data_IF_061973227097
#
_entry.id   IF_061973227097
#
_cell.length_a   1.000
_cell.length_b   1.000
_cell.length_c   1.000
_cell.angle_alpha   90.00
_cell.angle_beta   90.00
_cell.angle_gamma   90.00
#
_symmetry.space_group_name_H-M   'P 1'
#
loop_
_entity.id
_entity.type
_entity.pdbx_description
1 polymer ?
#
# COMPACT_ATOMS: atom_id res chain seq x y z
N UNK A 1 -4.51 17.08 10.06
CA UNK A 1 -3.53 16.55 8.92
C UNK A 1 -3.92 15.61 8.18
N UNK A 2 -4.05 15.65 6.69
CA UNK A 2 -4.59 14.36 6.00
C UNK A 2 -3.01 13.75 5.56
N UNK A 3 -3.43 12.62 5.56
CA UNK A 3 -2.22 12.23 5.46
C UNK A 3 -2.76 10.56 3.97
N UNK A 4 -1.77 10.30 3.18
CA UNK A 4 -2.52 9.55 1.90
C UNK A 4 -0.97 8.18 1.85
N UNK A 5 -1.63 7.61 1.86
CA UNK A 5 -0.98 6.26 1.62
C UNK A 5 -1.41 5.61 0.24
N UNK A 6 -0.19 5.39 -0.94
CA UNK A 6 -0.49 5.48 -2.08
C UNK A 6 -0.38 3.94 -2.90
N UNK A 7 -1.19 3.02 -3.11
CA UNK A 7 -0.61 2.03 -3.24
C UNK A 7 -0.64 1.01 -1.87
N UNK A 8 -1.55 1.15 -0.75
CA UNK A 8 -1.81 0.77 0.33
C UNK A 8 -1.55 -0.93 0.66
N UNK A 9 -1.60 -2.09 -0.83
CA UNK A 9 -1.99 -3.16 -0.25
C UNK A 9 -3.14 -3.10 1.06
N UNK A 10 -3.27 -4.83 1.57
CA UNK A 10 -3.45 -4.83 2.64
C UNK A 10 -2.23 -5.52 3.62
N UNK A 11 -1.50 -5.14 3.79
CA UNK A 11 -0.05 -5.29 4.35
C UNK A 11 0.44 -4.74 5.49
N UNK A 12 1.12 -5.53 6.12
CA UNK A 12 1.66 -4.95 7.41
C UNK A 12 2.27 -3.17 7.24
N UNK A 13 3.13 -3.44 6.06
CA UNK A 13 3.56 -2.01 5.87
C UNK A 13 3.06 -1.08 5.97
N UNK A 14 1.58 -0.90 5.43
CA UNK A 14 1.03 0.32 5.91
C UNK A 14 0.27 0.59 7.32
N UNK A 15 0.45 -0.68 7.86
CA UNK A 15 -0.09 -0.50 9.19
C UNK A 15 1.21 0.32 10.03
N UNK A 16 2.28 -0.68 9.74
CA UNK A 16 3.90 0.38 10.23
C UNK A 16 3.88 2.07 10.19
N UNK A 17 3.33 2.12 8.50
CA UNK A 17 3.48 3.62 8.01
C UNK A 17 2.74 4.30 9.01
N UNK A 18 1.07 4.29 9.30
CA UNK A 18 0.35 4.82 10.01
C UNK A 18 0.77 5.12 11.47
N UNK A 19 1.23 3.58 11.61
CA UNK A 19 1.52 3.91 13.42
C UNK A 19 2.78 4.99 13.67
N UNK A 20 3.72 4.61 12.55
CA UNK A 20 5.15 5.30 12.36
C UNK A 20 4.40 7.61 12.73
N UNK A 21 3.46 7.51 11.84
CA UNK A 21 3.01 8.92 11.68
C UNK A 21 2.24 9.37 12.78
N UNK A 22 1.54 8.55 13.25
CA UNK A 22 0.65 8.77 14.49
C UNK A 22 1.47 9.15 15.68
N UNK A 23 2.60 8.32 16.13
CA UNK A 23 3.57 8.10 16.94
C UNK A 23 4.71 9.71 17.46
N UNK A 24 5.14 9.65 15.44
CA UNK A 24 5.72 11.22 15.75
C UNK A 24 4.88 12.56 15.69
N UNK A 25 3.62 12.38 15.62
CA UNK A 25 2.65 13.41 15.63
C UNK A 25 2.34 13.20 17.14
N UNK A 26 1.95 12.21 17.93
CA UNK A 26 2.15 12.73 19.03
C UNK A 26 3.24 13.16 19.83
N UNK A 27 4.06 12.51 19.62
CA UNK A 27 5.94 13.00 20.35
C UNK A 27 5.56 14.33 20.17
N UNK A 28 5.62 14.94 18.91
CA UNK A 28 5.75 16.24 18.79
C UNK A 28 4.82 17.05 19.26
N UNK A 29 3.34 16.81 19.08
CA UNK A 29 2.69 17.45 20.60
C UNK A 29 2.97 17.49 21.72
N UNK A 30 3.50 16.59 22.14
CA UNK A 30 4.10 16.30 23.63
C UNK A 30 5.31 17.88 23.93
N UNK A 31 6.02 17.71 22.92
CA UNK A 31 6.97 18.84 22.87
C UNK A 31 6.85 20.03 22.71
N UNK A 32 5.58 20.35 22.77
CA UNK A 32 4.91 21.19 22.35
C UNK A 32 5.15 22.24 20.63
N UNK A 33 5.45 21.56 19.80
CA UNK A 33 5.66 21.28 18.53
C UNK A 33 4.52 22.19 17.82
N UNK A 34 3.89 21.54 17.36
CA UNK A 34 2.84 21.04 17.08
C UNK A 34 1.28 21.62 17.79
N UNK A 35 0.46 22.01 17.52
CA UNK A 35 -0.83 22.00 17.89
C UNK A 35 -1.79 20.78 18.18
N UNK A 36 -2.52 20.70 18.94
CA UNK A 36 -3.65 19.58 18.71
C UNK A 36 -4.51 19.55 17.84
N UNK A 37 -4.01 18.46 16.63
CA UNK A 37 -4.84 18.54 15.20
C UNK A 37 -5.38 16.73 15.01
N UNK A 38 -6.55 16.77 14.91
CA UNK A 38 -6.97 15.46 14.35
C UNK A 38 -6.28 14.84 12.49
N UNK A 39 -5.85 14.05 12.65
CA UNK A 39 -5.04 12.72 11.77
C UNK A 39 -6.23 12.42 10.83
N UNK A 40 -6.21 12.23 9.45
CA UNK A 40 -6.79 11.11 8.13
C UNK A 40 -5.90 10.74 7.07
N UNK A 41 -6.17 9.65 7.15
CA UNK A 41 -5.77 8.26 6.60
C UNK A 41 -6.48 8.24 5.32
N UNK A 42 -5.70 7.96 4.15
CA UNK A 42 -6.29 8.04 3.13
C UNK A 42 -5.59 6.77 2.32
N UNK A 43 -5.96 5.34 2.69
CA UNK A 43 -5.59 4.32 2.06
C UNK A 43 -5.66 4.06 0.68
N UNK A 44 -5.21 4.59 -0.35
CA UNK A 44 -5.40 4.40 -1.55
C UNK A 44 -4.74 2.84 -2.04
N UNK A 45 -5.52 2.36 -3.27
CA UNK A 45 -5.04 1.34 -3.74
C UNK A 45 -6.18 0.98 -5.07
N UNK A 46 -6.43 0.17 -5.89
CA UNK A 46 -6.56 0.10 -7.08
C UNK A 46 -8.39 -0.80 -6.51
N UNK A 47 -9.43 -0.02 -7.41
CA UNK A 47 -10.63 -0.44 -7.03
C UNK A 47 -10.99 -2.36 -6.43
N UNK A 48 -10.15 -3.32 -6.97
CA UNK A 48 -9.88 -4.32 -6.58
C UNK A 48 -9.15 -4.74 -5.39
N UNK A 49 -8.62 -4.12 -4.55
CA UNK A 49 -8.15 -4.19 -3.50
C UNK A 49 -8.95 -4.55 -2.47
N UNK A 50 -8.88 -5.42 -1.04
CA UNK A 50 -8.94 -6.23 -0.11
C UNK A 50 -9.32 -5.12 0.68
N UNK A 51 -10.03 -3.53 0.52
CA UNK A 51 -10.14 -3.11 1.46
C UNK A 51 -11.19 -3.25 3.05
N UNK A 52 -11.87 -4.47 2.62
CA UNK A 52 -12.30 -5.17 4.10
C UNK A 52 -11.34 -5.73 4.81
N UNK A 53 -10.46 -6.21 4.48
CA UNK A 53 -9.15 -7.30 5.04
C UNK A 53 -8.58 -6.26 5.55
N UNK A 54 -8.19 -4.90 4.82
CA UNK A 54 -7.85 -4.05 6.01
C UNK A 54 -7.91 -3.28 7.15
N UNK A 55 -9.23 -2.95 6.62
CA UNK A 55 -10.84 -2.38 8.08
C UNK A 55 -10.25 -3.19 8.68
N UNK A 56 -10.51 -4.94 8.23
CA UNK A 56 -10.63 -5.92 9.44
C UNK A 56 -8.98 -5.98 10.14
N UNK A 57 -8.32 -5.77 9.55
CA UNK A 57 -6.90 -5.48 10.08
C UNK A 57 -6.78 -4.56 11.58
N UNK A 58 -7.35 -3.10 11.06
CA UNK A 58 -7.72 -1.70 11.80
C UNK A 58 -8.22 -1.81 12.72
N UNK A 59 -9.49 -2.81 12.48
CA UNK A 59 -10.46 -3.23 13.49
C UNK A 59 -10.11 -4.38 14.44
N UNK A 60 -9.25 -4.95 14.21
CA UNK A 60 -8.36 -5.79 15.07
C UNK A 60 -7.65 -4.84 16.20
N UNK A 61 -6.93 -4.03 15.64
CA UNK A 61 -6.31 -3.00 16.27
C UNK A 61 -7.64 -2.24 17.51
N UNK A 62 -8.69 -2.80 17.64
CA UNK A 62 -9.83 -2.07 18.36
C UNK A 62 -10.11 -3.47 19.22
N UNK A 63 -10.67 -4.46 18.34
CA UNK A 63 -11.85 -5.51 19.02
C UNK A 63 -11.41 -6.64 18.54
N UNK A 64 -11.26 -8.36 19.46
CA UNK A 64 -10.90 -9.08 18.84
C UNK A 64 -12.24 -9.88 18.11
N UNK A 65 -10.79 -10.58 17.16
CA UNK A 65 -11.96 -11.92 16.30
C UNK A 65 -13.13 -12.47 16.50
N UNK A 66 -13.84 -12.31 15.20
CA UNK A 66 -14.67 -13.13 13.83
C UNK A 66 -14.26 -12.73 12.47
N UNK A 67 -13.92 -14.10 11.71
CA UNK A 67 -13.40 -13.72 10.51
C UNK A 67 -14.49 -14.30 9.44
N UNK A 68 -14.72 -13.64 8.50
CA UNK A 68 -15.07 -14.18 6.78
C UNK A 68 -14.13 -14.15 5.97
N UNK A 69 -13.60 -15.31 5.40
CA UNK A 69 -13.06 -15.77 4.02
C UNK A 69 -13.76 -14.89 2.50
N UNK A 70 -13.01 -14.24 2.23
CA UNK A 70 -14.01 -13.81 0.69
C UNK A 70 -13.21 -14.79 0.06
N UNK A 71 -14.03 -15.77 -1.00
CA UNK A 71 -14.16 -15.82 -2.19
C UNK A 71 -14.70 -15.10 -3.65
N UNK A 72 -13.85 -15.00 -4.25
CA UNK A 72 -13.52 -14.42 -5.34
C UNK A 72 -13.08 -14.88 -6.61
N UNK A 73 -13.10 -15.49 -7.75
CA UNK A 73 -12.50 -16.11 -8.97
C UNK A 73 -11.87 -15.66 -9.39
N UNK A 74 -11.66 -14.22 -9.43
CA UNK A 74 -10.78 -13.17 -10.45
C UNK A 74 -9.60 -12.87 -9.64
N UNK A 75 -8.64 -13.51 -8.76
CA UNK A 75 -8.13 -13.35 -7.32
C UNK A 75 -6.15 -13.66 -8.82
N UNK A 76 -5.14 -12.11 -8.52
CA UNK A 76 -4.26 -12.92 -9.02
C UNK A 76 -3.34 -13.81 -8.94
N UNK A 77 -3.45 -14.95 -8.05
CA UNK A 77 -3.35 -16.39 -7.91
C UNK A 77 -3.82 -17.52 -9.42
N UNK A 78 -4.41 -17.11 -10.23
CA UNK A 78 -5.41 -18.03 -11.11
C UNK A 78 -4.45 -17.99 -12.54
N UNK A 79 -3.24 -16.84 -12.81
CA UNK A 79 -2.85 -16.82 -14.05
C UNK A 79 -1.77 -17.74 -14.05
N UNK A 80 -1.03 -18.23 -13.05
CA UNK A 80 0.03 -18.88 -12.98
C UNK A 80 0.09 -19.98 -12.42
N UNK A 81 0.21 -20.99 -13.10
CA UNK A 81 -0.06 -23.01 -12.02
C UNK A 81 1.65 -22.90 -10.86
N UNK A 82 2.60 -21.66 -11.19
CA UNK A 82 3.59 -21.70 -10.59
C UNK A 82 3.70 -20.94 -9.28
N UNK A 83 3.22 -19.78 -10.02
CA UNK A 83 2.69 -18.54 -8.73
C UNK A 83 2.03 -19.28 -7.92
N UNK A 84 1.34 -19.93 -8.35
CA UNK A 84 -0.39 -20.72 -7.36
C UNK A 84 0.34 -21.54 -6.21
N UNK A 85 1.56 -22.52 -6.65
CA UNK A 85 2.12 -23.53 -6.11
C UNK A 85 3.05 -22.34 -5.27
N UNK A 86 3.70 -21.59 -5.40
CA UNK A 86 4.50 -20.95 -4.60
C UNK A 86 3.67 -20.51 -3.65
N UNK A 87 2.63 -19.53 -4.02
CA UNK A 87 1.62 -18.75 -2.96
C UNK A 87 1.43 -19.97 -2.28
N UNK A 88 0.73 -21.08 -2.06
CA UNK A 88 0.11 -21.86 -1.22
C UNK A 88 1.31 -22.60 -0.26
N UNK A 89 2.33 -22.63 -0.55
CA UNK A 89 3.94 -23.08 -0.28
C UNK A 89 4.15 -22.01 0.98
N UNK A 90 4.07 -20.70 0.67
CA UNK A 90 4.34 -19.60 1.07
C UNK A 90 3.42 -19.29 1.91
N UNK A 91 1.90 -19.57 1.85
CA UNK A 91 0.87 -19.00 2.84
C UNK A 91 1.50 -19.70 4.46
N UNK A 92 1.62 -20.57 4.92
CA UNK A 92 1.64 -20.70 6.41
C UNK A 92 2.78 -19.89 6.76
N UNK A 93 3.75 -19.98 5.58
CA UNK A 93 5.05 -18.82 6.49
C UNK A 93 4.55 -17.54 6.61
N UNK A 94 3.81 -17.01 5.33
CA UNK A 94 3.24 -15.71 5.39
C UNK A 94 2.53 -15.27 6.14
N UNK A 95 1.27 -16.48 6.34
CA UNK A 95 -0.01 -16.01 7.64
C UNK A 95 1.16 -16.16 9.25
N UNK A 96 2.14 -17.01 9.57
CA UNK A 96 2.80 -16.92 10.93
C UNK A 96 3.36 -15.44 10.86
N UNK A 97 4.17 -14.70 10.30
CA UNK A 97 5.12 -13.38 9.97
C UNK A 97 3.80 -12.57 9.88
N UNK A 98 2.61 -12.43 9.49
CA UNK A 98 1.19 -11.43 9.69
C UNK A 98 1.02 -11.59 11.25
N UNK A 99 0.47 -12.53 11.66
CA UNK A 99 0.22 -13.33 12.62
C UNK A 99 1.47 -12.52 14.15
N UNK A 100 2.86 -12.80 13.61
CA UNK A 100 3.62 -11.97 14.71
C UNK A 100 3.85 -10.62 14.55
N UNK A 101 3.28 -10.23 13.61
CA UNK A 101 3.36 -8.59 13.34
C UNK A 101 2.42 -7.57 13.66
N UNK A 102 1.66 -8.76 13.52
CA UNK A 102 0.48 -8.13 14.28
C UNK A 102 0.41 -8.13 15.98
N UNK A 103 1.29 -9.24 16.07
CA UNK A 103 1.33 -9.46 18.27
C UNK A 103 2.23 -7.84 18.69
N UNK A 104 3.27 -7.75 17.38
CA UNK A 104 3.96 -6.38 17.56
C UNK A 104 3.67 -5.11 17.20
N UNK A 105 2.69 -5.05 16.60
CA UNK A 105 1.90 -3.76 16.39
C UNK A 105 1.02 -4.08 17.72
N UNK A 106 -0.20 -4.90 18.16
CA UNK A 106 -0.67 -4.56 19.43
C UNK A 106 -0.18 -4.49 20.69
N UNK A 107 1.47 -4.94 20.26
CA UNK A 107 2.16 -4.58 21.31
C UNK A 107 2.76 -3.26 21.22
N UNK A 108 3.23 -2.76 20.08
CA UNK A 108 3.75 -1.33 20.01
C UNK A 108 2.63 -0.33 20.76
N UNK A 109 1.62 -0.41 19.80
CA UNK A 109 0.23 0.42 20.71
C UNK A 109 -0.28 0.18 21.58
N UNK A 110 -0.04 -0.77 22.24
CA UNK A 110 0.13 -0.77 24.29
C UNK A 110 1.25 -0.45 24.36
N UNK A 111 2.67 -0.75 23.45
CA UNK A 111 4.05 0.30 24.21
C UNK A 111 3.57 1.62 24.34
N UNK A 112 3.07 2.43 22.94
CA UNK A 112 2.88 3.60 22.81
C UNK A 112 2.15 3.92 24.37
N UNK A 113 0.89 3.43 24.24
CA UNK A 113 -0.17 4.07 25.23
C UNK A 113 0.62 3.87 26.69
N UNK A 114 1.49 2.83 27.12
CA UNK A 114 1.89 3.09 28.42
C UNK A 114 3.19 3.71 28.48
N UNK A 115 3.86 4.23 27.01
CA UNK A 115 5.21 5.19 27.60
C UNK A 115 4.60 6.64 27.30
N UNK A 116 3.03 6.91 26.97
CA UNK A 116 2.83 8.14 27.21
C UNK A 116 2.23 8.08 28.95
N UNK A 117 2.69 9.06 29.95
CA UNK A 117 1.95 9.69 30.90
C UNK A 117 0.56 9.15 31.25
N UNK A 118 0.06 8.46 32.17
CA UNK A 118 -1.26 7.91 32.41
C UNK A 118 -1.96 9.38 32.01
N UNK A 119 -2.72 9.78 31.27
CA UNK A 119 -3.83 10.68 30.92
C UNK A 119 -3.81 11.79 29.48
N UNK A 120 -2.15 11.21 28.53
CA UNK A 120 -2.30 12.35 27.49
C UNK A 120 -3.10 11.05 26.25
N UNK A 121 -4.20 11.66 26.06
CA UNK A 121 -4.77 10.82 25.04
C UNK A 121 -3.88 10.83 23.34
N UNK A 122 -3.97 9.58 22.43
CA UNK A 122 -3.33 10.64 21.35
C UNK A 122 -4.14 10.88 20.16
N UNK A 123 -3.55 11.57 19.61
CA UNK A 123 -4.80 12.70 18.69
C UNK A 123 -5.63 11.85 17.96
N UNK A 124 -6.54 12.67 17.83
CA UNK A 124 -7.89 11.88 17.10
C UNK A 124 -7.65 11.52 15.86
N UNK A 125 -7.76 10.57 15.21
CA UNK A 125 -7.38 9.91 13.64
C UNK A 125 -8.69 8.90 13.11
N UNK A 126 -8.53 9.28 11.98
CA UNK A 126 -9.64 8.82 10.98
C UNK A 126 -9.23 8.15 10.09
N UNK A 127 -9.67 7.08 9.86
CA UNK A 127 -8.75 6.41 7.91
C UNK A 127 -10.25 5.81 7.41
N UNK A 128 -10.09 5.80 6.18
CA UNK A 128 -10.47 5.57 5.05
C UNK A 128 -9.82 4.90 3.80
N UNK A 129 -10.54 4.30 2.51
CA UNK A 129 -10.50 3.51 1.68
C UNK A 129 -10.67 4.25 0.77
N UNK A 130 -9.82 4.54 -0.16
CA UNK A 130 -9.95 5.28 -1.60
C UNK A 130 -9.34 4.73 -2.43
N UNK A 131 -10.52 3.71 -3.12
CA UNK A 131 -10.02 3.06 -4.64
C UNK A 131 -10.17 4.05 -5.48
N UNK A 132 -8.68 3.78 -6.01
CA UNK A 132 -8.63 4.41 -7.49
C UNK A 132 -7.00 4.35 -7.65
N UNK A 133 -6.72 4.22 -9.32
CA UNK A 133 -5.62 4.44 -9.38
C UNK A 133 -4.78 6.28 -9.12
N UNK A 134 -4.03 5.83 -8.58
CA UNK A 134 -2.91 7.40 -8.64
C UNK A 134 -2.26 7.95 -9.94
N UNK A 135 -2.46 7.30 -11.12
CA UNK A 135 -2.22 8.02 -12.24
C UNK A 135 -3.43 8.79 -12.75
N UNK A 136 -4.62 9.09 -11.61
CA UNK A 136 -5.36 9.94 -11.93
C UNK A 136 -5.51 10.65 -10.80
N UNK A 137 -6.28 11.87 -10.79
CA UNK A 137 -6.21 12.96 -9.73
C UNK A 137 -7.59 11.70 -8.71
N UNK A 138 -6.60 11.73 -7.81
CA UNK A 138 -7.29 10.91 -6.58
C UNK A 138 -7.86 12.11 -5.27
N UNK A 139 -7.21 12.89 -4.80
CA UNK A 139 -7.54 14.42 -4.29
C UNK A 139 -8.02 15.85 -4.48
N UNK A 140 -8.92 16.54 -4.28
CA UNK A 140 -8.74 18.19 -4.15
C UNK A 140 -7.13 18.78 -4.39
N UNK A 141 -7.54 20.05 -4.95
CA UNK A 141 -5.67 20.78 -4.86
C UNK A 141 -5.70 21.00 -3.43
N UNK A 142 -4.56 21.01 -3.11
CA UNK A 142 -3.86 21.03 -1.62
C UNK A 142 -4.45 21.02 -0.55
N UNK A 143 -5.45 19.72 -0.90
CA UNK A 143 -6.02 19.18 0.43
C UNK A 143 -5.50 17.61 1.39
N UNK A 144 -4.00 17.38 0.82
CA UNK A 144 -3.03 16.12 1.39
C UNK A 144 -1.60 16.70 1.57
N UNK A 145 -1.08 16.37 3.00
CA UNK A 145 -0.09 17.12 4.12
C UNK A 145 1.18 16.23 3.92
N UNK A 146 0.88 14.72 3.93
CA UNK A 146 1.87 14.45 3.56
C UNK A 146 1.36 12.57 2.24
N UNK A 147 2.34 12.58 1.92
CA UNK A 147 1.86 11.82 0.55
C UNK A 147 3.40 10.42 0.83
N UNK A 148 2.80 8.94 0.82
CA UNK A 148 3.74 8.09 1.66
C UNK A 148 3.43 7.35 0.02
N UNK A 149 4.26 6.71 -0.65
CA UNK A 149 4.15 5.38 -1.48
C UNK A 149 5.65 4.45 -1.62
N UNK A 150 5.46 3.09 -1.06
CA UNK A 150 6.28 2.48 -1.07
C UNK A 150 6.51 1.51 -2.47
N UNK A 151 7.28 1.13 -2.91
CA UNK A 151 7.75 0.18 -3.54
C UNK A 151 6.57 -0.54 -4.55
N UNK A 152 5.43 1.06 -5.30
CA UNK A 152 4.25 0.89 -6.33
C UNK A 152 5.05 1.62 -7.45
N UNK A 153 5.64 2.87 -7.66
CA UNK A 153 5.64 3.44 -8.97
C UNK A 153 6.55 3.04 -10.20
N UNK A 154 6.75 1.52 -9.66
CA UNK A 154 7.17 1.16 -10.90
C UNK A 154 6.10 0.20 -11.08
N UNK A 155 5.11 -0.54 -10.92
CA UNK A 155 3.66 -0.75 -11.75
C UNK A 155 3.51 0.74 -12.96
N UNK A 156 3.25 0.47 -14.00
CA UNK A 156 2.95 1.32 -15.16
C UNK A 156 1.38 1.90 -15.04
N UNK A 157 0.83 2.65 -15.42
CA UNK A 157 -0.48 3.18 -15.69
C UNK A 157 -1.01 1.94 -16.61
N UNK A 158 -0.62 1.90 -18.17
CA UNK A 158 -0.93 0.72 -19.04
C UNK A 158 0.08 0.02 -19.30
N UNK A 159 -0.03 -1.08 -20.21
CA UNK A 159 0.49 -1.63 -20.60
C UNK A 159 1.32 -0.87 -21.98
N UNK A 160 2.45 -1.04 -22.78
CA UNK A 160 2.74 -0.61 -23.82
C UNK A 160 2.16 -0.50 -25.42
N UNK A 161 1.61 0.41 -25.77
CA UNK A 161 0.35 0.26 -26.81
C UNK A 161 0.66 -0.46 -28.01
N UNK A 162 2.30 -0.42 -28.22
CA UNK A 162 2.68 -0.98 -29.51
C UNK A 162 3.35 -2.19 -28.81
N UNK A 163 3.02 -2.96 -28.24
CA UNK A 163 2.97 -4.26 -28.04
C UNK A 163 1.84 -5.00 -27.58
N UNK A 164 1.39 -4.89 -28.37
CA UNK A 164 0.03 -6.08 -28.48
C UNK A 164 0.33 -7.88 -29.23
N UNK A 165 0.02 -8.47 -28.63
CA UNK A 165 0.29 -10.14 -29.20
C UNK A 165 1.91 -10.55 -29.33
N UNK A 166 2.55 -9.87 -30.08
CA UNK A 166 4.13 -10.39 -30.06
C UNK A 166 4.95 -9.47 -29.49
N UNK A 167 4.28 -9.70 -27.63
CA UNK A 167 5.08 -9.27 -26.77
C UNK A 167 6.62 -10.60 -26.55
N UNK A 168 6.28 -11.88 -27.01
CA UNK A 168 7.20 -12.87 -27.33
C UNK A 168 8.13 -12.50 -28.37
N UNK A 169 7.77 -12.18 -29.68
CA UNK A 169 8.24 -12.21 -30.71
C UNK A 169 9.24 -10.56 -30.75
N UNK A 170 9.18 -9.62 -30.04
CA UNK A 170 9.94 -8.59 -30.25
C UNK A 170 10.89 -8.01 -28.68
N UNK A 171 10.39 -8.78 -27.93
CA UNK A 171 10.74 -8.93 -26.52
C UNK A 171 12.04 -10.31 -26.46
N UNK A 172 12.29 -11.05 -27.45
CA UNK A 172 12.56 -12.77 -27.44
C UNK A 172 11.90 -13.59 -26.17
N UNK A 173 11.13 -13.47 -25.83
CA UNK A 173 10.32 -14.27 -24.94
C UNK A 173 10.49 -13.82 -23.53
N UNK A 174 10.72 -12.58 -23.90
CA UNK A 174 11.02 -11.96 -21.65
C UNK A 174 9.58 -11.32 -21.18
N UNK A 175 9.43 -11.11 -20.15
CA UNK A 175 8.06 -10.61 -19.73
C UNK A 175 8.47 -9.21 -19.47
N UNK A 176 9.59 -8.49 -19.22
CA UNK A 176 10.16 -7.81 -19.03
C UNK A 176 11.32 -7.47 -19.74
N UNK A 177 12.07 -6.19 -19.13
CA UNK A 177 13.43 -6.12 -19.55
C UNK A 177 14.51 -6.78 -18.64
N UNK A 178 15.17 -7.67 -19.81
CA UNK A 178 16.27 -8.93 -19.10
C UNK A 178 17.32 -8.23 -20.16
N UNK A 179 18.37 -9.21 -20.39
CA UNK A 179 19.78 -9.23 -20.83
C UNK A 179 19.57 -9.22 -22.08
N UNK A 180 18.68 -10.01 -22.79
CA UNK A 180 18.41 -9.94 -23.94
C UNK A 180 17.63 -8.96 -24.91
N UNK A 181 17.23 -8.25 -23.92
CA UNK A 181 16.07 -7.20 -24.20
C UNK A 181 16.67 -6.32 -25.28
N UNK A 182 15.72 -6.02 -26.26
CA UNK A 182 16.35 -5.23 -27.73
C UNK A 182 16.14 -3.40 -26.95
N UNK A 183 17.22 -2.97 -27.42
CA UNK A 183 17.05 -1.04 -27.12
C UNK A 183 16.08 -0.13 -27.66
N UNK A 184 15.25 -1.02 -28.25
CA UNK A 184 14.49 0.00 -28.80
C UNK A 184 13.31 -0.79 -27.35
N UNK A 185 13.22 -1.93 -27.20
CA UNK A 185 12.30 -2.40 -26.36
C UNK A 185 12.68 -1.47 -24.88
N UNK A 186 13.49 -1.34 -24.75
CA UNK A 186 14.27 -0.85 -23.47
C UNK A 186 13.62 1.09 -23.38
N UNK A 187 14.17 1.23 -24.96
CA UNK A 187 13.57 2.76 -24.36
C UNK A 187 11.85 3.15 -24.81
N UNK A 188 11.14 1.90 -25.33
CA UNK A 188 9.90 1.98 -24.98
C UNK A 188 9.03 1.98 -23.20
N UNK A 189 9.55 1.06 -22.77
CA UNK A 189 9.49 0.98 -21.08
C UNK A 189 10.11 1.93 -20.79
N UNK A 190 11.26 2.83 -20.84
CA UNK A 190 12.03 4.44 -20.23
C UNK A 190 10.37 5.43 -20.34
N UNK A 191 10.11 5.23 -21.93
CA UNK A 191 9.05 6.50 -22.22
C UNK A 191 7.77 6.18 -21.76
N UNK A 192 7.74 4.90 -21.42
CA UNK A 192 5.98 5.22 -20.77
C UNK A 192 6.40 5.14 -18.77
N UNK A 193 7.85 4.80 -18.84
CA UNK A 193 8.08 4.71 -17.10
C UNK A 193 8.00 6.60 -17.09
N UNK A 194 8.59 7.20 -18.02
CA UNK A 194 9.06 8.60 -17.87
C UNK A 194 7.44 9.36 -18.13
N UNK A 195 6.52 8.86 -18.91
CA UNK A 195 5.06 9.34 -18.77
C UNK A 195 4.21 9.34 -17.69
N UNK A 196 4.11 7.72 -17.25
CA UNK A 196 3.83 7.39 -15.47
C UNK A 196 4.06 8.31 -14.53
N UNK A 197 5.93 8.56 -14.02
CA UNK A 197 6.00 9.22 -13.45
C UNK A 197 5.75 10.94 -13.21
N UNK A 198 5.68 11.45 -14.44
CA UNK A 198 5.66 12.81 -14.92
C UNK A 198 4.27 13.42 -14.73
N UNK A 199 3.42 11.90 -15.06
CA UNK A 199 1.61 12.08 -14.34
C UNK A 199 1.62 12.53 -13.04
N UNK A 200 2.20 11.03 -12.55
CA UNK A 200 2.01 11.18 -11.02
C UNK A 200 3.01 12.48 -10.25
N UNK A 201 3.44 13.25 -10.83
CA UNK A 201 4.15 14.43 -10.23
C UNK A 201 2.93 15.21 -10.43
N UNK A 202 2.35 15.56 -11.30
CA UNK A 202 1.50 16.51 -12.02
C UNK A 202 0.22 16.71 -10.82
N UNK A 203 -0.12 15.64 -10.66
CA UNK A 203 -1.54 15.43 -10.25
C UNK A 203 -1.79 15.74 -9.02
#
# INVERSE_FOLDING_TARGET
MVVADLDCSVGINTLLFVSMVISTVADAQHHNELGCHSMEFQLNDLPRNDFNRLFYSLQQLEHDFHMAIGEAEDNYANNSRLQRKALLKTKPVLDKAVRQVFKSVKQFTKSIAASHPKGVALPPFYISGLPGSYYTRLFPCQSVHLFHSSYCLHWRSQMIKDMDEKMSDINGGNIYIAKSTPPSVVKMFQDQFQKDMSLFLKL
#
